data_IF_922221446868
#
_entry.id   IF_922221446868
#
_cell.length_a   1.000
_cell.length_b   1.000
_cell.length_c   1.000
_cell.angle_alpha   90.00
_cell.angle_beta   90.00
_cell.angle_gamma   90.00
#
_symmetry.space_group_name_H-M   'P 1'
#
loop_
_entity.id
_entity.type
_entity.pdbx_description
1 polymer ?
#
# COMPACT_ATOMS: atom_id res chain seq x y z
N UNK A 1 10.43 14.21 19.74
CA UNK A 1 8.97 14.09 19.59
C UNK A 1 8.73 14.95 18.52
N UNK A 2 8.66 15.33 16.73
CA UNK A 2 8.65 15.98 15.67
C UNK A 2 7.40 16.76 16.39
N UNK A 3 7.43 18.02 16.47
CA UNK A 3 6.48 19.29 17.16
C UNK A 3 5.45 19.14 15.44
N UNK A 4 4.44 18.35 15.99
CA UNK A 4 3.29 18.68 14.38
C UNK A 4 2.94 20.13 14.72
N UNK A 5 2.99 20.69 13.78
CA UNK A 5 2.48 21.89 13.79
C UNK A 5 1.23 21.80 13.65
N UNK A 6 0.57 20.97 13.40
CA UNK A 6 -1.13 20.49 12.64
C UNK A 6 -1.29 19.20 13.43
N UNK A 7 -2.51 19.10 14.14
CA UNK A 7 -2.91 17.95 14.94
C UNK A 7 -4.58 18.07 14.99
N UNK A 8 -4.92 16.82 14.87
CA UNK A 8 -6.50 16.43 14.32
C UNK A 8 -7.07 16.52 16.23
N UNK A 9 -7.87 16.55 16.88
CA UNK A 9 -8.27 16.82 17.82
C UNK A 9 -9.20 15.79 17.76
N UNK A 10 -10.01 15.31 19.45
CA UNK A 10 -10.55 14.07 19.37
C UNK A 10 -12.08 14.35 19.03
N UNK A 11 -12.57 15.38 18.75
CA UNK A 11 -13.55 15.43 17.98
C UNK A 11 -13.98 15.84 16.56
N UNK A 12 -14.52 15.41 15.87
CA UNK A 12 -14.16 15.29 14.44
C UNK A 12 -14.95 16.77 14.18
N UNK A 13 -13.69 17.66 13.36
CA UNK A 13 -13.89 18.47 12.38
C UNK A 13 -13.09 19.66 13.32
N UNK A 14 -12.01 19.12 14.54
CA UNK A 14 -11.24 20.00 15.16
C UNK A 14 -9.96 19.61 14.74
N UNK A 15 -9.40 20.71 14.88
CA UNK A 15 -7.77 20.82 14.34
C UNK A 15 -6.94 21.99 15.49
N UNK A 16 -6.07 21.51 15.95
CA UNK A 16 -5.16 22.10 16.59
C UNK A 16 -4.07 22.78 15.67
N UNK A 17 -3.64 23.96 15.40
CA UNK A 17 -2.66 24.18 14.50
C UNK A 17 -1.92 25.54 15.72
N UNK A 18 0.02 25.03 15.83
CA UNK A 18 0.51 25.48 16.64
C UNK A 18 1.10 26.89 15.62
N UNK A 19 1.21 26.89 14.48
CA UNK A 19 2.36 27.98 13.87
C UNK A 19 1.97 27.46 12.31
N UNK A 20 2.58 28.30 11.31
CA UNK A 20 2.25 28.42 9.85
C UNK A 20 2.31 26.84 9.29
N UNK A 21 1.13 26.62 8.44
CA UNK A 21 1.24 25.41 8.27
C UNK A 21 1.74 25.33 6.90
N UNK A 22 2.67 24.10 6.54
CA UNK A 22 2.64 24.31 4.98
C UNK A 22 2.40 23.08 3.87
N UNK A 23 2.22 23.31 2.63
CA UNK A 23 1.24 21.67 2.37
C UNK A 23 1.96 20.40 2.65
N UNK A 24 3.20 19.99 2.82
CA UNK A 24 4.37 18.61 3.66
C UNK A 24 3.55 18.62 5.17
N UNK A 25 3.46 19.55 5.87
CA UNK A 25 3.06 19.27 6.81
C UNK A 25 1.24 18.73 6.77
N UNK A 26 0.52 19.22 5.70
CA UNK A 26 -0.76 19.04 5.47
C UNK A 26 -0.75 17.17 5.00
N UNK A 27 0.70 17.04 4.39
CA UNK A 27 0.29 15.60 3.10
C UNK A 27 0.91 14.32 4.38
N UNK A 28 2.47 14.98 5.55
CA UNK A 28 2.62 14.75 6.78
C UNK A 28 1.47 13.87 7.40
N UNK A 29 -0.06 14.42 7.73
CA UNK A 29 -0.72 14.47 8.49
C UNK A 29 -1.52 13.66 7.43
N UNK A 30 -1.93 13.69 6.18
CA UNK A 30 -2.54 12.80 5.45
C UNK A 30 -2.00 11.35 5.49
N UNK A 31 -1.03 10.94 5.50
CA UNK A 31 -0.01 9.75 5.79
C UNK A 31 -0.10 9.38 7.00
N UNK A 32 -0.16 9.79 7.91
CA UNK A 32 -0.55 9.55 9.24
C UNK A 32 -1.99 8.83 9.20
N UNK A 33 -2.87 9.55 9.08
CA UNK A 33 -4.33 8.96 9.02
C UNK A 33 -4.01 8.16 8.37
N UNK A 34 -3.74 7.83 6.89
CA UNK A 34 -3.74 6.78 5.83
C UNK A 34 -3.04 5.50 6.70
N UNK A 35 -1.67 5.61 7.77
CA UNK A 35 -1.19 4.31 8.14
C UNK A 35 -1.85 4.35 9.71
N UNK A 36 -3.03 5.20 9.97
CA UNK A 36 -3.82 4.40 11.45
C UNK A 36 -4.67 3.63 10.17
N UNK A 37 -5.22 4.23 9.13
CA UNK A 37 -6.26 2.81 8.70
C UNK A 37 -5.89 1.57 8.24
N UNK A 38 -4.49 1.45 7.91
CA UNK A 38 -3.97 0.43 7.82
C UNK A 38 -2.83 -0.06 9.17
N UNK A 39 -3.35 0.08 10.51
CA UNK A 39 -2.96 -0.37 11.34
C UNK A 39 -2.93 -2.14 11.85
N UNK A 40 -2.37 -2.47 12.59
CA UNK A 40 -2.27 -4.05 12.67
C UNK A 40 -3.75 -4.20 13.09
N UNK A 41 -4.73 -5.41 13.00
CA UNK A 41 -6.18 -5.49 13.64
C UNK A 41 -7.00 -5.00 12.64
N UNK A 42 -6.54 -3.91 12.27
CA UNK A 42 -7.65 -3.46 11.13
C UNK A 42 -8.50 -4.65 9.97
N UNK A 43 -9.64 -4.28 10.02
CA UNK A 43 -10.02 -5.54 9.33
C UNK A 43 -9.97 -4.66 7.85
N UNK A 44 -9.97 -5.23 6.87
CA UNK A 44 -10.17 -4.56 5.54
C UNK A 44 -11.82 -4.83 5.23
N UNK A 45 -13.05 -4.16 5.26
CA UNK A 45 -14.29 -4.45 5.12
C UNK A 45 -14.63 -3.47 4.30
N UNK A 46 -14.11 -2.47 3.48
CA UNK A 46 -14.53 -2.16 2.61
C UNK A 46 -12.52 -1.83 1.84
N UNK A 47 -13.11 -2.30 0.36
CA UNK A 47 -11.84 -2.49 -0.44
C UNK A 47 -11.81 -0.63 -1.04
N UNK A 48 -12.35 -0.21 -0.89
CA UNK A 48 -12.38 1.89 -1.68
C UNK A 48 -11.56 2.70 -0.48
N UNK A 49 -11.65 2.24 1.16
CA UNK A 49 -11.19 2.66 2.19
C UNK A 49 -9.51 2.23 2.07
N UNK A 50 -9.09 0.62 1.91
CA UNK A 50 -7.64 0.20 1.84
C UNK A 50 -7.30 0.70 0.42
N UNK A 51 -7.51 0.84 -0.79
CA UNK A 51 -7.16 1.45 -1.83
C UNK A 51 -7.01 3.22 -1.74
N UNK A 52 -7.97 4.02 -1.01
CA UNK A 52 -7.62 5.36 -0.54
C UNK A 52 -6.57 5.69 0.74
N UNK A 53 -6.09 4.79 0.93
CA UNK A 53 -5.27 4.75 2.32
C UNK A 53 -3.90 4.25 1.55
N UNK A 54 -3.92 3.69 0.90
CA UNK A 54 -2.69 3.33 -0.37
C UNK A 54 -2.19 3.93 -0.98
N UNK A 55 -3.25 4.88 -1.41
CA UNK A 55 -3.16 5.99 -2.15
C UNK A 55 -2.36 7.02 -1.97
N UNK A 56 -3.17 7.52 -0.59
CA UNK A 56 -2.36 8.40 0.57
C UNK A 56 -0.92 8.09 1.06
N UNK A 57 -0.69 7.03 0.85
CA UNK A 57 0.72 6.73 1.12
C UNK A 57 1.68 6.77 0.15
N UNK A 58 1.40 6.51 -1.16
CA UNK A 58 2.22 6.31 -2.48
C UNK A 58 1.97 7.12 -3.25
N UNK A 59 1.15 7.99 -3.42
CA UNK A 59 0.73 8.92 -5.08
C UNK A 59 1.91 10.15 -4.74
N UNK A 60 2.35 10.69 -4.11
CA UNK A 60 3.04 11.28 -3.81
C UNK A 60 4.72 10.92 -3.30
N UNK A 61 4.86 9.69 -3.81
CA UNK A 61 6.30 8.84 -3.94
C UNK A 61 7.17 9.65 -5.43
N UNK A 62 8.23 10.28 -5.08
CA UNK A 62 9.17 9.91 -6.54
C UNK A 62 10.15 9.22 -7.11
N UNK A 63 9.80 8.20 -6.78
CA UNK A 63 10.26 6.86 -6.99
C UNK A 63 9.33 5.63 -7.19
N UNK A 64 9.11 4.66 -7.46
CA UNK A 64 8.70 3.25 -7.83
C UNK A 64 8.70 2.56 -6.51
N UNK A 65 7.72 2.33 -5.86
CA UNK A 65 8.18 1.94 -3.97
C UNK A 65 6.76 0.71 -4.68
N UNK A 66 7.46 -0.61 -4.05
CA UNK A 66 6.97 -2.14 -4.35
C UNK A 66 6.68 -2.40 -3.09
N UNK A 67 5.15 -2.56 -2.31
CA UNK A 67 4.95 -2.74 -0.94
C UNK A 67 3.61 -3.83 -1.20
N UNK A 68 3.52 -4.52 0.24
CA UNK A 68 2.39 -5.33 0.39
C UNK A 68 1.73 -4.77 1.73
N UNK A 69 0.82 -5.49 1.41
CA UNK A 69 -0.49 -5.26 2.86
C UNK A 69 -0.34 -7.13 3.12
N UNK A 70 -0.02 -7.72 3.84
CA UNK A 70 0.00 -8.79 4.65
C UNK A 70 -1.38 -9.13 5.71
N UNK A 71 -1.95 -9.76 5.70
CA UNK A 71 -3.47 -10.24 5.98
C UNK A 71 -3.30 -11.91 6.84
N UNK A 72 -4.45 -11.79 7.58
CA UNK A 72 -4.78 -12.96 8.22
C UNK A 72 -5.98 -13.44 7.45
N UNK A 73 -6.34 -14.78 7.88
CA UNK A 73 -7.49 -15.39 7.31
C UNK A 73 -9.13 -15.05 6.81
N UNK A 74 -8.82 -13.33 7.94
CA UNK A 74 -10.18 -12.90 8.19
C UNK A 74 -10.34 -11.17 7.44
N UNK A 75 -9.12 -11.10 6.68
CA UNK A 75 -8.80 -10.13 5.78
C UNK A 75 -8.45 -9.12 7.02
N UNK A 76 -8.05 -8.81 8.47
CA UNK A 76 -7.08 -8.29 9.10
C UNK A 76 -5.98 -8.26 8.91
N UNK A 77 -5.23 -6.87 8.73
CA UNK A 77 -4.18 -6.44 8.52
C UNK A 77 -3.03 -6.56 9.81
N UNK A 78 -2.22 -7.56 9.41
CA UNK A 78 -0.91 -7.82 10.59
C UNK A 78 0.16 -7.20 9.59
N UNK A 79 0.76 -6.47 8.60
CA UNK A 79 1.24 -5.44 8.38
C UNK A 79 1.20 -4.72 7.10
N UNK A 80 1.93 -3.28 7.26
CA UNK A 80 2.10 -2.71 5.37
C UNK A 80 3.60 -2.66 5.57
N UNK A 81 4.39 -3.28 4.63
CA UNK A 81 5.69 -3.28 4.32
C UNK A 81 6.00 -2.56 2.59
N UNK A 82 6.87 -1.98 2.83
CA UNK A 82 7.57 -1.07 1.38
C UNK A 82 8.77 -2.53 1.77
N UNK A 83 8.56 -3.14 0.35
CA UNK A 83 9.66 -4.25 0.15
C UNK A 83 10.84 -4.11 -0.34
N UNK A 84 10.45 -2.74 -1.61
CA UNK A 84 11.47 -2.59 -3.01
C UNK A 84 11.59 -0.69 -3.12
N UNK A 85 12.69 -0.56 -3.49
CA UNK A 85 12.49 0.83 -3.75
C UNK A 85 13.49 0.81 -5.16
N UNK A 86 12.63 1.79 -6.44
CA UNK A 86 13.20 1.90 -7.80
C UNK A 86 12.44 1.40 -8.60
N UNK A 87 13.20 1.68 -9.95
CA UNK A 87 12.02 1.58 -10.94
C UNK A 87 11.99 0.02 -11.45
N UNK A 88 10.80 -0.57 -11.07
CA UNK A 88 9.89 -2.25 -11.31
C UNK A 88 11.14 -1.76 -12.83
N UNK A 89 11.11 -1.27 -13.77
CA UNK A 89 12.49 -1.62 -14.62
C UNK A 89 14.02 -2.13 -14.62
N UNK A 90 13.79 -2.05 -13.53
CA UNK A 90 15.44 -2.78 -13.31
C UNK A 90 15.46 -3.43 -11.45
N UNK A 91 14.22 -2.98 -10.35
CA UNK A 91 14.24 -3.68 -9.13
C UNK A 91 13.66 -4.89 -9.36
N UNK A 92 14.68 -5.88 -9.08
CA UNK A 92 14.12 -7.65 -9.53
C UNK A 92 13.25 -7.65 -8.19
N UNK A 93 11.80 -7.38 -8.29
CA UNK A 93 11.03 -8.15 -7.24
C UNK A 93 11.34 -9.36 -7.21
N UNK A 94 11.77 -10.28 -5.75
CA UNK A 94 11.91 -11.26 -6.00
C UNK A 94 10.55 -11.96 -5.25
N UNK A 95 10.18 -13.72 -5.47
CA UNK A 95 9.53 -13.76 -5.34
C UNK A 95 9.53 -14.35 -3.50
N UNK A 96 11.11 -14.87 -3.75
CA UNK A 96 11.38 -15.64 -2.36
C UNK A 96 11.73 -14.26 -1.49
N UNK A 97 11.72 -13.29 -1.58
CA UNK A 97 11.62 -11.98 -0.47
C UNK A 97 10.45 -11.73 -0.46
N UNK A 98 9.12 -11.48 -1.13
CA UNK A 98 8.11 -11.47 -0.43
C UNK A 98 7.50 -12.58 0.25
N UNK A 99 7.79 -14.12 -0.40
CA UNK A 99 7.69 -14.95 0.71
C UNK A 99 8.14 -15.15 1.97
N UNK A 100 9.01 -14.98 1.76
CA UNK A 100 10.02 -14.70 3.14
C UNK A 100 9.22 -14.11 4.23
N UNK A 101 8.59 -12.73 3.82
CA UNK A 101 8.26 -11.84 4.49
C UNK A 101 6.38 -12.33 5.02
N UNK A 102 5.86 -12.82 3.73
CA UNK A 102 4.57 -13.27 4.25
C UNK A 102 4.50 -14.69 5.13
N UNK A 103 5.58 -14.96 5.20
CA UNK A 103 5.61 -15.96 6.47
C UNK A 103 6.11 -15.42 7.66
N UNK A 104 6.89 -14.75 7.27
CA UNK A 104 7.55 -13.87 8.73
C UNK A 104 6.18 -13.37 9.49
N UNK A 105 5.28 -12.81 8.73
CA UNK A 105 3.85 -12.86 9.14
C UNK A 105 2.89 -13.57 9.93
N UNK A 106 2.77 -14.61 9.14
CA UNK A 106 1.56 -15.48 9.46
C UNK A 106 0.93 -15.13 8.29
N UNK A 107 1.16 -14.56 7.24
CA UNK A 107 -0.06 -14.09 6.39
C UNK A 107 -0.75 -14.80 5.74
N UNK A 108 -2.26 -14.99 5.48
CA UNK A 108 -2.41 -16.31 4.92
C UNK A 108 -2.70 -15.70 3.68
N UNK A 109 -3.10 -13.75 3.60
CA UNK A 109 -3.22 -13.09 2.08
C UNK A 109 -2.40 -12.05 1.75
N UNK A 110 -2.07 -11.75 1.00
CA UNK A 110 -1.33 -10.18 0.52
C UNK A 110 -2.19 -9.24 -0.77
N UNK A 111 -1.87 -8.48 -0.34
CA UNK A 111 -2.32 -7.23 -1.02
C UNK A 111 -1.51 -6.79 -1.47
N UNK A 112 -0.97 -6.83 -2.78
CA UNK A 112 0.05 -6.25 -3.22
C UNK A 112 0.06 -4.86 -4.00
N UNK A 113 1.03 -4.01 -3.80
CA UNK A 113 0.64 -2.80 -4.14
C UNK A 113 2.03 -1.68 -5.18
N UNK A 114 2.00 -1.30 -5.80
CA UNK A 114 3.05 -0.11 -6.11
C UNK A 114 2.81 1.05 -7.00
N UNK A 115 3.71 2.38 -6.89
CA UNK A 115 3.20 3.65 -7.49
C UNK A 115 3.96 3.67 -9.02
N UNK A 116 2.67 4.27 -9.40
CA UNK A 116 4.02 4.56 -10.73
C UNK A 116 4.20 6.46 -10.40
N UNK A 117 5.41 6.64 -10.51
CA UNK A 117 5.86 8.64 -10.51
C UNK A 117 4.93 9.15 -11.52
N UNK A 118 5.02 8.61 -12.31
CA UNK A 118 4.51 9.22 -13.45
C UNK A 118 3.20 10.10 -12.71
N UNK A 119 2.49 9.72 -12.02
CA UNK A 119 0.91 9.47 -11.48
C UNK A 119 -0.10 8.70 -12.15
N UNK A 120 0.36 8.35 -13.83
CA UNK A 120 -0.62 7.51 -14.07
C UNK A 120 -0.49 5.57 -13.85
N UNK A 121 -2.17 5.46 -12.93
CA UNK A 121 -2.03 4.04 -12.97
C UNK A 121 -2.36 3.02 -13.73
N UNK A 122 -1.93 3.33 -15.23
CA UNK A 122 -2.03 1.68 -15.92
C UNK A 122 -0.82 0.69 -15.88
N UNK A 123 -1.04 -0.43 -15.40
CA UNK A 123 -0.35 -1.40 -15.30
C UNK A 123 0.20 -1.85 -16.39
N UNK A 124 1.56 -1.64 -16.66
CA UNK A 124 2.72 -2.23 -17.69
C UNK A 124 2.61 -3.98 -18.03
N UNK A 125 3.16 -4.35 -19.07
CA UNK A 125 3.17 -6.28 -19.34
C UNK A 125 3.98 -6.38 -17.98
N UNK A 126 5.11 -5.60 -17.70
CA UNK A 126 5.94 -6.29 -16.66
C UNK A 126 5.26 -6.24 -14.88
N UNK A 127 4.48 -5.21 -14.88
CA UNK A 127 3.50 -5.77 -13.61
C UNK A 127 2.40 -6.35 -13.71
N UNK A 128 2.02 -7.09 -14.92
CA UNK A 128 1.39 -7.96 -14.62
C UNK A 128 2.04 -9.40 -14.75
N UNK A 129 3.40 -9.17 -15.41
CA UNK A 129 4.28 -10.69 -15.58
C UNK A 129 4.71 -10.62 -14.06
N UNK A 130 5.26 -10.10 -13.24
CA UNK A 130 5.31 -10.12 -11.86
C UNK A 130 4.21 -10.30 -10.86
N UNK A 131 3.15 -10.03 -10.92
CA UNK A 131 2.00 -10.15 -10.30
C UNK A 131 1.78 -11.67 -10.65
N UNK A 132 1.73 -12.04 -11.49
CA UNK A 132 1.39 -13.80 -11.67
C UNK A 132 2.71 -14.71 -11.07
N UNK A 133 3.60 -14.23 -11.27
CA UNK A 133 5.41 -14.67 -10.33
C UNK A 133 4.97 -14.67 -9.04
N UNK A 134 4.57 -13.64 -8.40
CA UNK A 134 4.16 -13.70 -7.09
C UNK A 134 2.88 -14.40 -6.16
N UNK A 135 1.69 -14.40 -6.98
CA UNK A 135 0.35 -15.33 -7.12
C UNK A 135 0.95 -16.77 -6.84
N UNK A 136 1.75 -17.29 -8.10
CA UNK A 136 2.27 -18.61 -8.40
C UNK A 136 2.98 -18.92 -7.17
N UNK A 137 4.20 -18.28 -6.88
CA UNK A 137 4.96 -18.40 -5.90
C UNK A 137 4.39 -18.63 -4.47
N UNK A 138 3.03 -17.65 -4.07
CA UNK A 138 2.71 -17.60 -2.16
C UNK A 138 1.49 -18.70 -2.42
N UNK A 139 1.07 -18.99 -3.58
CA UNK A 139 0.31 -20.31 -3.84
C UNK A 139 1.08 -21.60 -3.17
N UNK A 140 1.85 -22.02 -3.48
CA UNK A 140 3.24 -23.19 -3.28
C UNK A 140 3.23 -22.87 -1.67
N UNK A 141 2.65 -22.28 -0.78
CA UNK A 141 2.75 -21.70 0.77
C UNK A 141 1.16 -21.28 1.11
N UNK A 142 0.48 -21.86 0.22
CA UNK A 142 -1.41 -21.61 1.18
C UNK A 142 -1.52 -19.91 0.91
N UNK A 143 -0.56 -19.38 0.42
CA UNK A 143 -0.88 -17.89 0.83
C UNK A 143 -1.32 -17.22 -0.25
N UNK A 144 -2.48 -16.53 -0.26
CA UNK A 144 -3.72 -16.10 -1.00
C UNK A 144 -3.20 -14.53 -1.29
N UNK A 145 -3.49 -14.45 -3.49
CA UNK A 145 -3.15 -12.77 -3.34
C UNK A 145 -4.24 -12.47 -3.62
N UNK A 146 -5.03 -11.35 -3.07
CA UNK A 146 -6.55 -11.00 -3.49
C UNK A 146 -6.14 -9.65 -4.13
N UNK A 147 -5.20 -8.87 -4.47
CA UNK A 147 -5.06 -8.09 -5.32
C UNK A 147 -3.40 -7.42 -5.64
N UNK A 148 -3.26 -7.04 -7.10
CA UNK A 148 -2.60 -6.06 -6.70
C UNK A 148 -3.21 -4.58 -7.39
N UNK A 149 -2.44 -3.46 -6.96
CA UNK A 149 -2.94 -2.30 -6.71
C UNK A 149 -1.75 -1.14 -7.62
N UNK A 150 -1.90 -0.74 -8.46
CA UNK A 150 -0.90 0.37 -8.99
C UNK A 150 -1.93 1.70 -9.11
N UNK A 151 -1.35 2.20 -8.12
CA UNK A 151 -1.15 3.61 -7.49
C UNK A 151 -0.50 4.47 -7.98
N UNK A 152 -1.40 5.71 -8.27
CA UNK A 152 -1.26 7.08 -9.47
C UNK A 152 -1.58 8.09 -8.75
N UNK A 153 -1.03 9.48 -8.79
CA UNK A 153 -1.82 10.91 -8.58
C UNK A 153 -3.20 11.04 -9.38
N UNK A 154 -3.63 10.30 -10.47
CA UNK A 154 -5.02 10.25 -11.19
C UNK A 154 -6.10 8.88 -10.59
N UNK A 155 -5.68 8.26 -9.82
CA UNK A 155 -6.45 7.34 -8.94
C UNK A 155 -5.40 5.57 -8.98
N UNK A 156 -5.97 4.56 -8.75
CA UNK A 156 -5.68 3.34 -8.33
C UNK A 156 -6.91 2.52 -9.39
N UNK A 157 -5.54 1.77 -9.97
CA UNK A 157 -6.24 0.25 -10.89
C UNK A 157 -5.84 -0.58 -9.95
N UNK A 158 -7.25 -1.45 -10.21
CA UNK A 158 -6.99 -3.21 -9.09
C UNK A 158 -6.53 -3.87 -10.37
N UNK A 159 -5.64 -4.87 -10.49
CA UNK A 159 -5.38 -5.98 -11.34
C UNK A 159 -6.79 -6.91 -10.96
N UNK A 160 -6.96 -6.97 -10.06
CA UNK A 160 -8.14 -8.18 -10.29
C UNK A 160 -9.44 -7.60 -10.61
N UNK A 161 -10.07 -6.72 -9.94
CA UNK A 161 -11.27 -5.69 -10.77
C UNK A 161 -10.98 -5.70 -12.51
N UNK A 162 -9.99 -5.79 -12.76
CA UNK A 162 -9.62 -5.96 -14.40
C UNK A 162 -9.76 -7.34 -14.79
N UNK A 163 -9.90 -8.24 -14.17
CA UNK A 163 -9.56 -9.92 -14.37
C UNK A 163 -7.56 -9.70 -14.99
N UNK A 164 -7.06 -8.97 -14.53
CA UNK A 164 -5.80 -9.60 -15.11
C UNK A 164 -4.97 -10.13 -13.94
N UNK A 165 -5.22 -10.73 -13.00
CA UNK A 165 -4.90 -11.70 -11.50
C UNK A 165 -5.29 -13.33 -11.66
#
# INVERSE_FOLDING_TARGET
MLHQKLTAGEIPGTYRVTDLVTDDDLLTIAQAVARQKLAKGEAITDKHLAHQALQGLLQTRDREVFAALFLDNQHRILAYEELFLGTLSAATVYPRDVVKRALHHNAAALMLVHNHPSGYPEPSRADIDITHRLQRALALVDIRTLDHLVVGAEGVVSLAERGLL
#
